data_IF_039175478251
#
_entry.id   IF_039175478251
#
_cell.length_a   1.000
_cell.length_b   1.000
_cell.length_c   1.000
_cell.angle_alpha   90.00
_cell.angle_beta   90.00
_cell.angle_gamma   90.00
#
_symmetry.space_group_name_H-M   'P 1'
#
loop_
_entity.id
_entity.type
_entity.pdbx_description
1 polymer ?
#
# COMPACT_ATOMS: atom_id res chain seq x y z
N UNK A 1 3.28 9.72 -16.86
CA UNK A 1 3.04 8.88 -16.20
C UNK A 1 2.67 9.31 -14.62
N UNK A 2 2.02 8.81 -14.19
CA UNK A 2 1.16 8.86 -12.85
C UNK A 2 2.10 9.27 -11.81
N UNK A 3 2.05 10.21 -11.00
CA UNK A 3 3.41 9.56 -9.74
C UNK A 3 2.59 8.96 -8.54
N UNK A 4 3.40 8.12 -8.22
CA UNK A 4 2.75 7.75 -6.49
C UNK A 4 3.54 8.20 -5.07
N UNK A 5 3.49 8.36 -4.70
CA UNK A 5 4.34 8.94 -3.08
C UNK A 5 4.43 7.71 -2.41
N UNK A 6 5.96 7.23 -1.84
CA UNK A 6 5.89 6.18 -1.10
C UNK A 6 6.55 6.59 0.10
N UNK A 7 6.10 6.05 1.23
CA UNK A 7 6.62 6.45 2.66
C UNK A 7 7.65 5.09 3.02
N UNK A 8 8.98 4.86 3.18
CA UNK A 8 10.05 3.77 3.73
C UNK A 8 10.37 4.41 5.04
N UNK A 9 10.15 3.43 6.23
CA UNK A 9 10.45 3.77 7.19
C UNK A 9 10.98 2.51 8.10
N UNK A 10 12.22 2.39 8.49
CA UNK A 10 13.14 1.81 9.54
C UNK A 10 12.11 1.07 10.41
N UNK A 11 11.54 0.07 11.38
CA UNK A 11 11.15 0.09 12.72
C UNK A 11 11.91 0.60 13.82
N UNK A 12 10.75 1.84 14.21
CA UNK A 12 10.77 2.90 15.69
C UNK A 12 11.43 4.16 15.32
N UNK A 13 11.67 4.45 13.97
CA UNK A 13 12.25 5.71 13.11
C UNK A 13 11.11 7.16 13.32
N UNK A 14 9.67 6.69 13.82
CA UNK A 14 8.97 7.94 14.00
C UNK A 14 7.84 7.72 13.02
N UNK A 15 8.01 6.89 12.02
CA UNK A 15 7.15 6.70 10.62
C UNK A 15 5.40 6.23 10.96
N UNK A 16 5.30 6.03 12.19
CA UNK A 16 3.48 5.98 12.84
C UNK A 16 3.21 7.45 13.07
N UNK A 17 3.94 7.99 13.75
CA UNK A 17 3.75 9.74 13.99
C UNK A 17 3.75 10.65 12.68
N UNK A 18 4.16 10.39 11.90
CA UNK A 18 4.59 10.51 10.74
C UNK A 18 3.47 10.50 9.31
N UNK A 19 3.44 9.16 9.67
CA UNK A 19 1.99 8.49 8.91
C UNK A 19 0.69 9.07 9.15
N UNK A 20 0.49 9.26 10.79
CA UNK A 20 -0.76 9.56 11.00
C UNK A 20 -0.73 11.68 10.47
N UNK A 21 0.49 12.09 10.68
CA UNK A 21 0.29 13.37 10.31
C UNK A 21 0.18 13.48 9.18
N UNK A 22 0.34 13.19 8.30
CA UNK A 22 0.14 12.95 6.56
C UNK A 22 -1.57 12.43 6.27
N UNK A 23 -1.77 11.42 6.76
CA UNK A 23 -3.13 10.81 6.95
C UNK A 23 -4.68 11.77 7.55
N UNK A 24 -3.77 12.45 8.26
CA UNK A 24 -5.02 13.46 8.57
C UNK A 24 -5.03 14.87 7.57
N UNK A 25 -4.49 14.85 6.53
CA UNK A 25 -5.06 16.00 5.36
C UNK A 25 -5.54 15.93 5.05
N UNK A 26 -6.84 16.22 4.58
CA UNK A 26 -8.40 16.00 4.15
C UNK A 26 -7.73 15.35 2.69
N UNK A 27 -6.83 16.07 2.20
CA UNK A 27 -6.64 15.51 0.04
C UNK A 27 -6.02 14.69 -0.10
N UNK A 28 -5.37 13.66 1.28
CA UNK A 28 -4.36 12.54 1.61
C UNK A 28 -5.32 11.44 1.86
N UNK A 29 -5.08 10.29 0.64
CA UNK A 29 -5.30 8.74 1.62
C UNK A 29 -3.73 7.86 1.30
N UNK A 30 -4.61 7.23 2.60
CA UNK A 30 -3.18 6.75 3.33
C UNK A 30 -3.35 5.04 2.91
N UNK A 31 -2.51 4.23 2.62
CA UNK A 31 -2.35 2.59 2.91
C UNK A 31 -1.08 2.81 3.25
N UNK A 32 -1.06 1.65 4.65
CA UNK A 32 -0.24 0.98 5.23
C UNK A 32 0.42 -0.08 5.53
N UNK A 33 1.39 -0.02 5.63
CA UNK A 33 2.32 -1.20 5.59
C UNK A 33 1.67 -2.31 4.51
N UNK A 34 2.23 -1.74 3.00
CA UNK A 34 2.13 -2.52 2.10
C UNK A 34 2.95 -3.48 1.29
N UNK A 35 3.00 -4.01 0.85
CA UNK A 35 3.64 -5.01 0.21
C UNK A 35 3.18 -5.53 -0.88
N UNK A 36 3.86 -6.24 -1.64
CA UNK A 36 3.37 -7.00 -2.94
C UNK A 36 2.42 -8.55 -2.59
N UNK A 37 3.50 -8.92 -1.43
CA UNK A 37 2.66 -10.10 -0.80
C UNK A 37 2.38 -10.22 0.76
N UNK A 38 2.12 -8.96 0.68
CA UNK A 38 1.58 -8.80 2.23
C UNK A 38 0.38 -9.70 2.84
N UNK A 39 -0.03 -10.11 2.01
CA UNK A 39 -1.43 -11.24 2.56
C UNK A 39 -0.71 -12.47 2.92
N UNK A 40 -0.04 -12.88 2.30
CA UNK A 40 0.92 -13.95 2.23
C UNK A 40 1.34 -14.38 3.51
N UNK A 41 2.68 -13.08 3.49
CA UNK A 41 2.92 -12.98 4.87
C UNK A 41 2.28 -12.71 5.68
N UNK A 42 0.61 -12.23 6.17
CA UNK A 42 0.28 -12.24 7.16
C UNK A 42 -0.57 -13.79 7.42
N UNK A 43 -0.78 -14.20 6.48
CA UNK A 43 -1.06 -15.75 6.60
C UNK A 43 -0.58 -16.30 7.46
N UNK A 44 0.62 -16.57 7.45
CA UNK A 44 1.87 -17.06 7.60
C UNK A 44 2.06 -16.73 9.51
N UNK A 45 1.71 -15.33 9.62
CA UNK A 45 1.87 -14.87 11.19
C UNK A 45 0.45 -15.50 11.61
N UNK A 46 -0.01 -15.60 11.28
CA UNK A 46 -1.46 -16.13 11.63
C UNK A 46 -2.19 -14.87 12.45
N UNK A 47 -2.17 -14.12 11.37
CA UNK A 47 -2.85 -12.37 11.64
C UNK A 47 -3.49 -12.25 10.61
N UNK A 48 -4.66 -11.30 10.44
CA UNK A 48 -5.84 -11.24 9.83
C UNK A 48 -5.54 -10.90 8.30
N UNK A 49 -5.16 -11.32 7.59
CA UNK A 49 -4.66 -11.29 5.96
C UNK A 49 -5.43 -10.07 5.73
N UNK A 50 -6.52 -9.94 5.32
CA UNK A 50 -7.11 -8.59 4.67
C UNK A 50 -6.29 -7.24 4.86
N UNK A 51 -5.47 -7.23 6.05
CA UNK A 51 -5.24 -5.83 6.17
C UNK A 51 -3.84 -5.85 5.37
N UNK A 52 -3.63 -6.31 4.26
CA UNK A 52 -2.31 -6.81 3.64
C UNK A 52 -2.55 -6.34 2.26
N UNK A 53 -4.34 -6.62 1.77
CA UNK A 53 -5.08 -6.43 1.17
C UNK A 53 -5.18 -4.78 0.77
N UNK A 54 -4.26 -4.05 -0.14
CA UNK A 54 -4.57 -2.41 -0.67
C UNK A 54 -6.11 -2.59 -0.99
N UNK A 55 -6.33 -3.10 -1.55
CA UNK A 55 -8.04 -3.23 -1.84
C UNK A 55 -9.35 -2.68 -0.77
N UNK A 56 -9.05 -3.99 -0.13
CA UNK A 56 -9.60 -3.61 1.38
C UNK A 56 -9.07 -3.03 2.02
N UNK A 57 -8.00 -2.49 2.46
CA UNK A 57 -7.73 -0.97 3.11
C UNK A 57 -8.61 -0.10 2.66
N UNK A 58 -8.38 0.01 1.35
CA UNK A 58 -8.73 1.55 0.42
C UNK A 58 -10.36 1.91 1.15
N UNK A 59 -11.04 0.54 0.44
CA UNK A 59 -12.61 0.49 0.96
C UNK A 59 -13.17 0.40 2.83
N UNK A 60 -12.56 -0.38 3.64
CA UNK A 60 -12.97 -0.32 4.62
C UNK A 60 -12.21 1.06 5.65
N UNK A 61 -11.27 1.61 4.78
CA UNK A 61 -10.92 2.87 5.56
C UNK A 61 -11.57 4.09 5.15
N UNK A 62 -11.99 4.52 3.35
CA UNK A 62 -12.27 5.28 2.94
C UNK A 62 -13.47 5.36 2.36
N UNK A 63 -13.56 4.48 2.24
CA UNK A 63 -15.41 3.74 1.34
C UNK A 63 -15.77 4.73 0.07
N UNK A 64 -14.40 4.66 -0.38
CA UNK A 64 -14.75 5.15 -1.91
C UNK A 64 -15.89 4.36 -3.16
N UNK A 65 -15.55 3.03 -3.30
CA UNK A 65 -16.46 2.65 -3.80
C UNK A 65 -17.88 2.37 -3.54
N UNK A 66 -19.36 2.31 -3.96
CA UNK A 66 -20.37 1.82 -3.76
C UNK A 66 -19.99 0.14 -3.60
N UNK A 67 -21.38 -0.41 -2.74
CA UNK A 67 -21.04 -1.68 -2.36
C UNK A 67 -21.23 -2.80 -3.89
N UNK A 68 -21.55 -2.21 -4.82
CA UNK A 68 -22.00 -2.82 -5.68
C UNK A 68 -20.42 -2.74 -6.63
N UNK A 69 -19.86 -1.81 -6.73
CA UNK A 69 -18.78 -1.42 -7.53
C UNK A 69 -18.08 -2.21 -6.93
N UNK A 70 -17.11 -2.29 -5.68
CA UNK A 70 -16.59 -2.75 -4.82
C UNK A 70 -17.09 -4.22 -5.22
N UNK A 71 -17.84 -5.21 -5.31
CA UNK A 71 -17.96 -6.46 -5.38
C UNK A 71 -17.64 -6.70 -6.61
N UNK A 72 -17.77 -5.64 -7.80
CA UNK A 72 -17.66 -6.05 -9.15
C UNK A 72 -15.67 -6.01 -9.13
N UNK A 73 -15.10 -4.83 -8.51
CA UNK A 73 -13.78 -4.96 -8.41
C UNK A 73 -12.97 -5.74 -7.99
N UNK A 74 -13.50 -6.49 -6.67
CA UNK A 74 -13.47 -7.45 -5.82
C UNK A 74 -13.18 -8.84 -6.77
N UNK A 75 -14.28 -9.25 -7.31
CA UNK A 75 -14.26 -10.26 -7.69
C UNK A 75 -13.77 -10.57 -9.50
N UNK A 76 -13.35 -9.43 -9.79
CA UNK A 76 -12.15 -9.33 -10.95
C UNK A 76 -10.98 -9.97 -11.14
N UNK A 77 -10.75 -10.39 -9.70
CA UNK A 77 -9.61 -10.90 -9.46
C UNK A 77 -8.12 -10.66 -10.39
N UNK A 78 -8.13 -8.97 -9.59
CA UNK A 78 -6.87 -8.25 -9.77
C UNK A 78 -5.43 -8.54 -8.88
N UNK A 79 -4.38 -8.49 -10.02
CA UNK A 79 -2.90 -8.58 -9.43
C UNK A 79 -3.08 -7.48 -8.12
N UNK A 80 -2.03 -7.41 -7.36
CA UNK A 80 -1.11 -6.55 -6.82
C UNK A 80 -1.20 -5.04 -7.67
N UNK A 81 -0.57 -4.88 -8.91
CA UNK A 81 -0.60 -3.79 -9.25
C UNK A 81 -1.31 -3.22 -9.79
N UNK A 82 -2.33 -4.18 -10.37
CA UNK A 82 -3.98 -3.72 -10.76
C UNK A 82 -4.64 -3.26 -9.82
N UNK A 83 -4.65 -3.78 -8.72
CA UNK A 83 -5.16 -3.09 -7.57
C UNK A 83 -4.82 -2.00 -7.09
N UNK A 84 -3.70 -1.21 -7.24
CA UNK A 84 -3.16 -0.17 -7.17
C UNK A 84 -3.74 0.72 -8.32
N UNK A 85 -3.58 0.49 -9.16
CA UNK A 85 -3.94 1.14 -10.46
C UNK A 85 -5.68 1.56 -10.20
N UNK A 86 -6.55 0.67 -9.90
CA UNK A 86 -7.52 0.58 -9.75
C UNK A 86 -7.93 1.79 -8.58
N UNK A 87 -6.94 1.82 -7.52
CA UNK A 87 -7.58 2.85 -6.41
C UNK A 87 -6.98 4.07 -6.56
N UNK A 88 -5.48 4.42 -7.42
CA UNK A 88 -5.19 5.56 -8.19
C UNK A 88 -6.62 6.18 -9.07
N UNK A 89 -7.34 5.35 -9.83
CA UNK A 89 -8.11 6.08 -10.54
C UNK A 89 -9.32 6.98 -9.65
N UNK A 90 -9.47 5.72 -8.66
CA UNK A 90 -10.63 6.34 -7.74
C UNK A 90 -10.42 7.89 -6.81
N UNK A 91 -9.17 7.29 -6.46
CA UNK A 91 -8.60 8.54 -5.53
C UNK A 91 -8.55 9.55 -6.70
N UNK A 92 -8.01 9.67 -8.23
CA UNK A 92 -7.92 11.08 -8.74
C UNK A 92 -9.22 11.33 -9.12
N UNK A 93 -10.07 10.72 -9.35
CA UNK A 93 -11.68 10.96 -9.63
C UNK A 93 -12.49 12.03 -8.44
N UNK A 94 -11.51 12.05 -7.60
CA UNK A 94 -12.13 12.87 -5.98
C UNK A 94 -10.80 13.82 -5.72
N UNK A 95 -9.99 13.57 -6.67
CA UNK A 95 -8.78 15.17 -6.19
C UNK A 95 -7.82 14.72 -5.32
N UNK A 96 -7.53 13.46 -4.79
CA UNK A 96 -7.03 13.20 -3.77
C UNK A 96 -5.65 12.61 -4.04
N UNK A 97 -4.66 12.40 -3.06
CA UNK A 97 -3.44 12.32 -3.46
C UNK A 97 -3.54 10.94 -2.62
N UNK A 98 -2.97 10.03 -3.38
CA UNK A 98 -2.06 8.62 -2.83
C UNK A 98 -1.11 8.41 -2.43
N UNK A 99 -0.59 8.33 -0.98
CA UNK A 99 0.30 7.73 0.04
C UNK A 99 0.70 6.46 0.51
N UNK A 100 1.33 5.90 0.31
CA UNK A 100 1.71 4.46 0.45
C UNK A 100 2.75 4.01 1.19
N UNK A 101 3.02 3.87 2.55
CA UNK A 101 3.45 3.57 3.42
C UNK A 101 4.36 1.96 3.13
N UNK A 102 5.47 1.66 2.80
CA UNK A 102 5.91 0.65 2.29
C UNK A 102 5.81 -0.80 3.57
N UNK A 103 5.65 -1.56 3.61
CA UNK A 103 6.26 -2.76 4.10
C UNK A 103 7.32 -3.11 3.98
N UNK A 104 8.67 -2.23 4.00
CA UNK A 104 9.61 -2.42 3.82
C UNK A 104 10.80 -3.85 4.32
N UNK A 105 10.38 -3.90 5.55
CA UNK A 105 10.68 -4.64 7.01
C UNK A 105 10.84 -6.00 6.54
N UNK A 106 9.69 -6.28 5.29
CA UNK A 106 9.56 -7.97 4.96
C UNK A 106 10.58 -7.60 4.18
N UNK A 107 11.06 -7.18 2.83
CA UNK A 107 11.96 -7.38 2.58
C UNK A 107 13.18 -7.23 3.17
N UNK A 108 13.70 -6.17 3.70
CA UNK A 108 15.18 -5.83 4.13
C UNK A 108 15.38 -7.14 5.14
N UNK A 109 14.44 -7.90 6.39
CA UNK A 109 15.39 -8.59 7.45
C UNK A 109 14.19 -10.00 7.00
N UNK A 110 13.28 -10.05 6.18
CA UNK A 110 12.67 -11.48 5.73
C UNK A 110 11.91 -11.78 6.86
N UNK A 111 12.78 -12.09 8.01
CA UNK A 111 12.07 -12.88 9.02
C UNK A 111 10.75 -12.47 9.44
N UNK A 112 9.95 -13.25 9.87
CA UNK A 112 10.09 -14.90 10.05
C UNK A 112 9.41 -15.18 8.51
N UNK A 113 9.43 -14.17 7.45
CA UNK A 113 8.44 -14.97 6.26
C UNK A 113 9.33 -15.24 5.04
N UNK A 114 10.32 -14.62 4.98
CA UNK A 114 11.55 -15.27 3.86
C UNK A 114 12.67 -14.72 4.28
N UNK A 115 13.81 -14.92 2.98
CA UNK A 115 14.80 -14.30 3.44
C UNK A 115 15.08 -13.09 2.58
N UNK A 116 15.60 -12.21 3.52
CA UNK A 116 16.11 -10.91 3.20
C UNK A 116 16.65 -10.72 1.52
N UNK A 117 15.56 -9.84 1.05
CA UNK A 117 16.10 -9.01 0.22
C UNK A 117 17.03 -8.20 -0.67
N UNK A 118 17.54 -7.68 -1.47
CA UNK A 118 18.69 -6.64 -1.63
C UNK A 118 17.79 -5.65 -2.80
N UNK A 119 16.81 -6.17 -3.16
CA UNK A 119 16.00 -4.76 -3.62
C UNK A 119 14.28 -4.29 -2.63
N UNK A 120 13.44 -3.26 -2.90
CA UNK A 120 12.34 -2.68 -2.54
C UNK A 120 11.51 -3.79 -3.41
N UNK A 121 10.58 -4.80 -3.15
CA UNK A 121 9.27 -4.85 -4.10
C UNK A 121 8.40 -4.01 -4.33
N UNK A 122 7.94 -3.18 -3.45
CA UNK A 122 6.86 -2.34 -3.93
C UNK A 122 7.40 -1.46 -4.93
N UNK A 123 8.53 -0.75 -4.89
CA UNK A 123 9.34 0.19 -5.96
C UNK A 123 9.33 -0.80 -7.27
N UNK A 124 9.61 -1.74 -7.33
CA UNK A 124 9.91 -2.87 -8.51
C UNK A 124 8.35 -3.11 -9.04
N UNK A 125 7.46 -3.56 -8.78
CA UNK A 125 6.45 -3.63 -9.08
C UNK A 125 5.66 -2.43 -9.79
N UNK A 126 5.61 -0.97 -8.34
CA UNK A 126 4.78 0.20 -9.14
C UNK A 126 5.59 0.89 -10.19
N UNK A 127 6.81 0.77 -10.15
CA UNK A 127 8.23 1.53 -11.14
C UNK A 127 7.33 1.37 -12.73
N UNK A 128 7.02 -0.49 -12.58
CA UNK A 128 6.32 -0.68 -13.92
C UNK A 128 5.33 0.29 -14.75
N UNK A 129 4.74 1.61 -14.00
CA UNK A 129 3.14 2.00 -14.52
C UNK A 129 3.44 3.26 -14.01
N UNK A 130 4.45 3.66 -12.68
CA UNK A 130 3.90 4.67 -11.93
C UNK A 130 5.29 5.69 -11.84
N UNK A 131 5.63 6.96 -11.98
CA UNK A 131 6.55 7.25 -11.65
C UNK A 131 6.40 7.27 -9.75
N UNK A 132 7.43 7.20 -9.34
CA UNK A 132 7.71 7.10 -8.22
C UNK A 132 8.57 7.59 -7.29
N UNK A 133 7.80 8.37 -6.38
CA UNK A 133 8.50 9.56 -5.44
C UNK A 133 8.57 8.93 -4.00
N UNK A 134 9.83 9.05 -3.39
CA UNK A 134 9.97 8.04 -1.66
C UNK A 134 10.63 9.37 -0.60
N UNK A 135 10.03 9.07 0.05
CA UNK A 135 10.39 9.46 1.55
C UNK A 135 11.37 8.20 1.94
N UNK A 136 12.48 8.66 2.33
CA UNK A 136 12.76 7.40 3.51
C UNK A 136 13.05 8.02 5.18
N UNK A 137 12.80 7.16 5.97
CA UNK A 137 12.60 7.73 7.19
C UNK A 137 13.71 7.05 8.19
N UNK A 138 14.33 7.37 8.39
CA UNK A 138 16.10 6.86 9.29
C UNK A 138 15.84 7.11 10.64
#
# INVERSE_FOLDING_TARGET
METIRIIHNLPRSGGSIISKSISAQNDVILLSEIHPDGMKFREKMDVESKIGDPLYQFQEWYNFFSIEEYKKVKNSNLNFLEKIITINKQINKNDKILVIRDWAFVDFFGRPFADPLKKNSLIEVLSKHFEIKSLFLI
#
